data_IF_581887148068
#
_entry.id   IF_581887148068
#
_cell.length_a   1.000
_cell.length_b   1.000
_cell.length_c   1.000
_cell.angle_alpha   90.00
_cell.angle_beta   90.00
_cell.angle_gamma   90.00
#
_symmetry.space_group_name_H-M   'P 1'
#
loop_
_entity.id
_entity.type
_entity.pdbx_description
1 polymer ?
#
# COMPACT_ATOMS: atom_id res chain seq x y z
N UNK A 1 2.62 -11.44 11.32
CA UNK A 1 3.94 -10.12 11.17
C UNK A 1 3.19 -9.29 9.96
N UNK A 2 3.96 -7.76 10.13
CA UNK A 2 3.54 -6.69 9.26
C UNK A 2 4.28 -7.35 7.69
N UNK A 3 3.94 -7.18 6.95
CA UNK A 3 4.73 -7.61 5.38
C UNK A 3 4.14 -6.17 4.30
N UNK A 4 5.34 -6.01 3.37
CA UNK A 4 5.39 -4.94 1.93
C UNK A 4 4.99 -5.59 1.07
N UNK A 5 4.03 -4.98 0.80
CA UNK A 5 3.31 -5.26 -0.78
C UNK A 5 3.63 -4.40 -1.30
N UNK A 6 3.67 -3.45 -1.63
CA UNK A 6 3.87 -2.08 -2.55
C UNK A 6 4.64 -0.91 -2.22
N UNK A 7 5.52 -0.70 -2.85
CA UNK A 7 6.31 0.56 -2.76
C UNK A 7 5.67 1.77 -3.86
N UNK A 8 4.32 2.91 -3.04
CA UNK A 8 4.53 3.28 -4.55
C UNK A 8 5.58 4.55 -3.73
N UNK A 9 5.52 5.56 -5.09
CA UNK A 9 6.09 6.99 -5.34
C UNK A 9 6.13 8.36 -4.98
N UNK A 10 4.87 7.83 -4.30
CA UNK A 10 3.90 9.12 -3.97
C UNK A 10 3.12 8.71 -2.86
N UNK A 11 2.33 10.32 -1.69
CA UNK A 11 1.63 9.88 -0.80
C UNK A 11 0.29 9.65 -1.14
N UNK A 12 -0.16 10.26 -2.75
CA UNK A 12 -1.67 9.89 -3.34
C UNK A 12 -1.49 8.50 -3.88
N UNK A 13 -0.70 7.84 -4.25
CA UNK A 13 -0.83 6.42 -4.98
C UNK A 13 -0.90 5.59 -3.82
N UNK A 14 0.05 5.34 -2.41
CA UNK A 14 -0.30 4.73 -1.32
C UNK A 14 -1.29 5.18 -0.58
N UNK A 15 -2.22 6.39 -0.34
CA UNK A 15 -3.09 6.50 -0.04
C UNK A 15 -4.66 6.08 -0.54
N UNK A 16 -4.27 5.87 -2.00
CA UNK A 16 -5.39 5.57 -2.87
C UNK A 16 -5.28 3.91 -2.65
N UNK A 17 -3.80 3.07 -3.08
CA UNK A 17 -4.12 2.11 -2.73
C UNK A 17 -4.71 1.30 -1.64
N UNK A 18 -4.03 2.05 -0.26
CA UNK A 18 -4.51 1.95 0.97
C UNK A 18 -6.01 1.73 1.04
N UNK A 19 -7.10 3.10 0.47
CA UNK A 19 -8.26 2.96 0.62
C UNK A 19 -9.41 1.95 -0.39
N UNK A 20 -8.50 1.44 -1.42
CA UNK A 20 -9.03 0.34 -2.52
C UNK A 20 -8.48 -1.05 -1.56
N UNK A 21 -7.78 -1.37 -0.91
CA UNK A 21 -7.41 -2.22 0.13
C UNK A 21 -8.46 -2.02 1.28
N UNK A 22 -8.81 -1.17 1.53
CA UNK A 22 -9.31 -1.00 3.24
C UNK A 22 -11.10 -0.94 2.84
N UNK A 23 -11.33 -1.02 1.78
CA UNK A 23 -12.94 -1.25 1.12
C UNK A 23 -13.00 -2.11 0.80
N UNK A 24 -12.26 -3.63 0.38
CA UNK A 24 -12.59 -4.74 0.36
C UNK A 24 -12.43 -5.67 1.63
N UNK A 25 -12.11 -4.92 2.76
CA UNK A 25 -11.96 -5.38 3.92
C UNK A 25 -10.64 -5.61 4.33
N UNK A 26 -9.46 -5.62 3.37
CA UNK A 26 -8.03 -6.03 3.93
C UNK A 26 -7.50 -4.76 4.73
N UNK A 27 -6.82 -5.61 5.86
CA UNK A 27 -6.35 -4.49 6.93
C UNK A 27 -5.21 -3.48 6.37
N UNK A 28 -4.76 -2.62 6.32
CA UNK A 28 -3.68 -1.99 5.24
C UNK A 28 -2.95 -0.89 5.96
N UNK A 29 -1.66 -0.65 6.31
CA UNK A 29 -0.51 0.22 6.61
C UNK A 29 -0.49 0.53 5.92
N UNK A 30 0.07 2.72 5.54
CA UNK A 30 1.31 2.92 5.11
C UNK A 30 2.21 3.28 5.69
N UNK A 31 3.76 3.50 5.48
CA UNK A 31 5.04 3.91 5.97
C UNK A 31 5.21 4.32 4.87
N UNK A 32 5.61 5.91 5.60
CA UNK A 32 6.27 6.62 4.48
C UNK A 32 8.16 6.61 5.01
N UNK A 33 8.90 5.64 4.32
CA UNK A 33 10.37 6.02 3.99
C UNK A 33 11.24 7.20 3.40
N UNK A 34 11.32 8.13 3.91
CA UNK A 34 12.21 9.00 3.87
C UNK A 34 12.28 10.06 5.01
N UNK A 35 13.19 10.94 5.07
CA UNK A 35 12.89 11.90 6.26
C UNK A 35 12.63 13.53 5.69
N UNK A 36 12.56 13.53 4.71
CA UNK A 36 11.87 14.86 4.00
C UNK A 36 10.42 15.07 4.19
N UNK A 37 10.14 15.98 4.71
CA UNK A 37 8.92 16.79 4.53
C UNK A 37 7.99 17.43 3.42
N UNK A 38 9.47 17.71 2.69
CA UNK A 38 9.14 17.93 1.29
C UNK A 38 8.71 17.03 0.41
N UNK A 39 7.41 16.56 -0.21
CA UNK A 39 6.82 15.95 -1.16
C UNK A 39 6.51 14.65 -1.88
N UNK A 40 8.72 13.96 -2.11
CA UNK A 40 8.72 13.43 -2.52
C UNK A 40 9.69 12.34 -1.71
N UNK A 41 8.50 11.13 -1.22
CA UNK A 41 9.27 9.89 -0.16
C UNK A 41 8.54 8.75 -1.34
N UNK A 42 8.86 7.46 -0.79
CA UNK A 42 8.35 5.97 -0.71
C UNK A 42 7.71 6.10 0.48
N UNK A 43 6.80 5.51 0.45
CA UNK A 43 5.38 4.77 0.79
C UNK A 43 5.60 3.41 0.64
N UNK A 44 5.66 2.52 2.01
CA UNK A 44 5.32 1.27 1.76
C UNK A 44 3.84 1.38 2.21
N UNK A 45 3.31 0.26 1.16
CA UNK A 45 1.69 -0.50 1.99
C UNK A 45 2.35 -1.46 2.30
N UNK A 46 1.55 -1.49 3.30
CA UNK A 46 1.99 -2.98 4.49
C UNK A 46 0.57 -3.59 4.83
N UNK A 47 0.65 -5.21 4.55
CA UNK A 47 -0.82 -5.69 5.58
C UNK A 47 -0.22 -6.85 5.90
N UNK A 48 -0.94 -7.13 7.64
CA UNK A 48 -0.82 -8.50 8.06
C UNK A 48 -0.91 -9.63 7.11
N UNK A 49 0.60 -10.78 7.30
CA UNK A 49 0.97 -11.57 6.88
C UNK A 49 -0.41 -12.84 6.00
N UNK A 50 -1.08 -12.97 6.98
CA UNK A 50 -2.77 -13.53 6.55
C UNK A 50 -3.53 -13.08 5.59
N UNK A 51 -3.30 -11.55 5.51
CA UNK A 51 -4.15 -11.06 4.13
C UNK A 51 -3.07 -10.82 2.79
N UNK A 52 -2.09 -11.64 2.88
CA UNK A 52 -1.17 -10.99 1.60
C UNK A 52 -1.81 -11.89 0.48
N UNK A 53 -2.60 -13.07 0.56
CA UNK A 53 -3.02 -13.71 -0.33
C UNK A 53 -4.20 -12.21 -0.74
N UNK A 54 -5.14 -12.19 -0.20
CA UNK A 54 -6.31 -11.40 -0.47
C UNK A 54 -5.67 -10.15 -1.23
N UNK A 55 -4.64 -9.40 -0.39
CA UNK A 55 -3.78 -8.27 -0.73
C UNK A 55 -3.38 -8.41 -2.73
N UNK A 56 -2.85 -9.45 -2.45
CA UNK A 56 -2.26 -9.76 -3.88
C UNK A 56 -3.20 -9.92 -5.03
N UNK A 57 -4.50 -10.80 -4.67
CA UNK A 57 -5.27 -10.89 -5.88
C UNK A 57 -6.07 -9.10 -6.12
N UNK A 58 -6.22 -8.48 -4.87
CA UNK A 58 -6.78 -7.33 -5.03
C UNK A 58 -5.70 -6.27 -6.15
N UNK A 59 -4.65 -6.57 -5.87
CA UNK A 59 -3.66 -6.00 -6.51
C UNK A 59 -3.54 -5.93 -7.81
N UNK A 60 -3.79 -7.37 -8.23
CA UNK A 60 -3.83 -7.92 -9.50
C UNK A 60 -4.88 -7.50 -10.28
N UNK A 61 -5.96 -6.95 -9.76
CA UNK A 61 -7.34 -6.88 -10.36
C UNK A 61 -7.14 -5.61 -10.40
N UNK A 62 -6.96 -4.35 -9.82
CA UNK A 62 -6.45 -3.01 -9.80
C UNK A 62 -5.81 -2.19 -10.86
N UNK A 63 -4.55 -3.38 -10.86
CA UNK A 63 -3.92 -3.03 -12.53
C UNK A 63 -2.84 -2.35 -12.16
N UNK A 64 -1.18 -2.00 -12.96
CA UNK A 64 -0.10 -1.37 -12.64
C UNK A 64 -0.29 -0.22 -13.01
N UNK A 65 -1.38 0.52 -12.54
CA UNK A 65 -1.66 2.27 -12.65
C UNK A 65 -1.60 3.11 -11.33
N UNK A 66 -0.56 2.89 -10.74
CA UNK A 66 -0.18 3.70 -9.02
C UNK A 66 1.11 4.11 -8.82
#
# INVERSE_FOLDING_TARGET
>A
MWTVIYVAQSRDGATKLQGMLSEQGVLVKTRQIGKNKNADGLFEVLVPETEVEDACVILEQLGTDF
#
